data_IF_234762551803
#
_entry.id   IF_234762551803
#
_cell.length_a   1.000
_cell.length_b   1.000
_cell.length_c   1.000
_cell.angle_alpha   90.00
_cell.angle_beta   90.00
_cell.angle_gamma   90.00
#
_symmetry.space_group_name_H-M   'P 1'
#
loop_
_entity.id
_entity.type
_entity.pdbx_description
1 polymer ?
#
# COMPACT_ATOMS: atom_id res chain seq x y z
N UNK A 1 25.25 -54.77 12.51
CA UNK A 1 24.91 -53.40 12.47
C UNK A 1 24.13 -53.42 10.92
N UNK A 2 23.25 -53.12 10.76
CA UNK A 2 22.70 -52.87 9.81
C UNK A 2 21.59 -51.85 9.68
N UNK A 3 22.10 -50.70 8.59
CA UNK A 3 21.95 -49.64 8.56
C UNK A 3 20.73 -49.63 7.26
N UNK A 4 19.56 -49.54 7.83
CA UNK A 4 18.24 -49.61 6.77
C UNK A 4 18.63 -47.72 6.42
N UNK A 5 18.83 -47.72 5.11
CA UNK A 5 18.58 -46.78 4.30
C UNK A 5 17.48 -46.26 4.07
N UNK A 6 16.71 -45.41 4.70
CA UNK A 6 15.14 -45.29 4.52
C UNK A 6 15.07 -44.31 3.30
N UNK A 7 14.52 -44.59 1.94
CA UNK A 7 14.32 -43.30 0.95
C UNK A 7 13.07 -42.87 1.28
N UNK A 8 13.07 -41.61 2.01
CA UNK A 8 12.05 -40.94 1.94
C UNK A 8 11.74 -40.30 0.25
N UNK A 9 10.93 -41.08 -0.28
CA UNK A 9 10.31 -40.50 -1.57
C UNK A 9 9.40 -39.97 -1.19
N UNK A 10 9.65 -38.21 -1.25
CA UNK A 10 8.63 -37.17 -1.05
C UNK A 10 7.96 -36.74 -2.06
N UNK A 11 6.94 -37.20 -2.09
CA UNK A 11 5.40 -36.84 -3.16
C UNK A 11 5.97 -34.93 -3.26
N UNK A 12 6.28 -34.88 -4.23
CA UNK A 12 6.19 -33.55 -4.86
C UNK A 12 4.88 -32.66 -5.38
N UNK A 13 3.89 -32.24 -4.77
CA UNK A 13 3.02 -31.94 -5.52
C UNK A 13 3.37 -30.60 -6.09
N UNK A 14 2.97 -30.24 -7.38
CA UNK A 14 3.11 -29.02 -7.81
C UNK A 14 2.52 -27.90 -6.59
N UNK A 15 3.65 -26.85 -6.69
CA UNK A 15 3.24 -25.77 -6.09
C UNK A 15 2.13 -24.66 -7.20
N UNK A 16 1.34 -24.80 -7.27
CA UNK A 16 0.39 -23.52 -8.45
C UNK A 16 0.37 -22.23 -7.45
N UNK A 17 1.34 -21.69 -8.18
CA UNK A 17 1.36 -20.02 -7.93
C UNK A 17 -0.20 -19.51 -8.18
N UNK A 18 -0.63 -18.72 -7.03
CA UNK A 18 -2.01 -17.85 -7.70
C UNK A 18 -1.13 -16.33 -7.91
N UNK A 19 -1.89 -15.89 -9.49
CA UNK A 19 -1.32 -14.77 -9.46
C UNK A 19 -2.20 -13.41 -8.32
N UNK A 20 -1.40 -12.86 -8.14
CA UNK A 20 -2.26 -11.93 -6.93
C UNK A 20 -3.66 -10.63 -8.09
N UNK A 21 -4.42 -10.47 -7.31
CA UNK A 21 -5.45 -9.78 -7.37
C UNK A 21 -5.20 -8.62 -7.84
N UNK A 22 -5.22 -7.20 -8.82
CA UNK A 22 -5.43 -6.08 -8.82
C UNK A 22 -5.81 -5.13 -7.76
N UNK A 23 -6.32 -5.85 -7.07
CA UNK A 23 -6.51 -4.73 -4.78
C UNK A 23 -5.35 -5.89 -4.36
N UNK A 24 -4.73 -7.16 -4.16
CA UNK A 24 -3.59 -7.14 -3.89
C UNK A 24 -2.54 -6.48 -4.07
N UNK A 25 -2.52 -6.26 -5.28
CA UNK A 25 -0.82 -6.06 -5.67
C UNK A 25 -1.41 -4.48 -4.98
N UNK A 26 -2.69 -3.62 -5.48
CA UNK A 26 -2.67 -2.36 -5.22
C UNK A 26 -2.48 -2.16 -3.78
N UNK A 27 -2.95 -2.85 -2.96
CA UNK A 27 -2.48 -3.06 -1.37
C UNK A 27 -0.94 -2.80 -1.59
N UNK A 28 -0.31 -3.46 -1.80
CA UNK A 28 0.59 -3.83 -1.59
C UNK A 28 1.57 -2.33 -2.01
N UNK A 29 1.43 -2.26 -3.15
CA UNK A 29 2.02 -0.99 -3.81
C UNK A 29 1.59 0.66 -2.40
N UNK A 30 0.42 0.57 -2.25
CA UNK A 30 -0.01 1.21 -1.49
C UNK A 30 0.41 1.68 -0.12
N UNK A 31 0.87 0.59 0.18
CA UNK A 31 0.60 -0.05 2.14
C UNK A 31 2.05 -0.06 2.04
N UNK A 32 3.44 -0.17 0.95
CA UNK A 32 4.27 -0.66 0.52
C UNK A 32 5.24 0.15 0.11
N UNK A 33 5.59 0.29 -1.20
CA UNK A 33 6.41 0.27 -2.24
C UNK A 33 5.75 1.74 -2.63
N UNK A 34 4.86 1.82 -2.71
CA UNK A 34 4.96 3.85 -2.30
C UNK A 34 4.45 4.87 -1.52
N UNK A 35 4.15 3.87 -0.62
CA UNK A 35 4.58 4.94 0.72
C UNK A 35 3.07 5.86 0.95
N UNK A 36 2.11 5.64 0.16
CA UNK A 36 1.36 6.77 0.05
C UNK A 36 0.89 7.22 1.51
N UNK A 37 0.96 6.44 1.91
CA UNK A 37 0.21 7.36 4.13
C UNK A 37 1.75 8.14 4.91
N UNK A 38 2.93 7.70 4.24
CA UNK A 38 4.00 8.92 4.63
C UNK A 38 3.52 10.66 4.51
N UNK A 39 2.70 10.84 3.79
CA UNK A 39 1.99 12.17 3.00
C UNK A 39 0.85 12.03 3.60
N UNK A 40 -0.30 11.12 3.38
CA UNK A 40 -1.66 11.05 3.20
C UNK A 40 -2.24 11.15 4.76
N UNK A 41 -1.55 10.38 5.62
CA UNK A 41 -1.98 9.85 6.68
C UNK A 41 -2.01 10.84 8.00
N UNK A 42 -2.51 11.42 8.74
CA UNK A 42 -2.23 12.50 9.80
C UNK A 42 -1.19 12.35 10.92
N UNK A 43 -0.44 13.06 11.54
CA UNK A 43 0.40 12.59 12.47
C UNK A 43 -0.49 12.99 13.72
N UNK A 44 -0.27 11.54 14.81
CA UNK A 44 -1.13 12.14 16.15
C UNK A 44 0.41 12.26 17.11
N UNK A 45 0.12 12.13 18.33
CA UNK A 45 1.45 11.98 19.09
C UNK A 45 2.41 10.73 19.64
N UNK A 46 1.98 10.17 18.61
CA UNK A 46 2.73 8.75 19.03
C UNK A 46 3.37 8.37 17.39
N UNK A 47 2.74 9.33 16.35
CA UNK A 47 3.45 8.80 15.13
C UNK A 47 1.95 8.62 14.09
N UNK A 48 1.95 8.57 12.99
CA UNK A 48 1.19 7.97 12.06
C UNK A 48 -0.42 7.30 12.80
N UNK A 49 -1.60 8.60 12.73
CA UNK A 49 -3.17 8.28 12.89
C UNK A 49 -3.47 7.18 12.29
N UNK A 50 -3.57 5.91 12.08
CA UNK A 50 -3.65 4.93 11.47
C UNK A 50 -5.15 4.52 11.34
N UNK A 51 -5.72 5.62 12.49
CA UNK A 51 -7.18 5.13 12.48
C UNK A 51 -7.98 6.66 11.20
N UNK A 52 -7.14 7.20 10.81
CA UNK A 52 -7.48 8.11 9.57
C UNK A 52 -6.11 7.94 8.32
N UNK A 53 -6.00 6.74 8.19
CA UNK A 53 -5.30 6.18 6.81
C UNK A 53 -5.59 7.07 5.62
N UNK A 54 -4.81 7.63 4.80
CA UNK A 54 -4.82 8.18 3.94
C UNK A 54 -6.12 9.40 3.45
N UNK A 55 -6.01 10.11 5.02
CA UNK A 55 -7.14 10.93 5.26
C UNK A 55 -6.39 12.33 4.49
N UNK A 56 -5.47 12.57 4.52
CA UNK A 56 -4.15 13.94 3.87
C UNK A 56 -4.26 14.38 5.68
N UNK A 57 -3.39 14.83 5.44
CA UNK A 57 -2.90 16.50 5.80
C UNK A 57 -2.41 17.35 5.87
N UNK A 58 -1.84 18.33 6.58
CA UNK A 58 -0.78 19.54 6.26
C UNK A 58 0.71 18.76 6.80
N UNK A 59 1.16 18.49 5.54
CA UNK A 59 2.89 18.12 5.61
C UNK A 59 3.49 18.35 6.31
N UNK A 60 3.66 20.06 5.84
CA UNK A 60 4.68 21.32 5.79
C UNK A 60 4.44 22.00 5.87
N UNK A 61 4.96 23.02 6.99
CA UNK A 61 4.08 24.56 6.63
C UNK A 61 5.83 25.57 7.20
N UNK A 62 6.11 26.14 6.19
CA UNK A 62 7.20 27.05 7.07
C UNK A 62 7.29 28.51 6.13
N UNK A 63 8.19 29.49 5.99
CA UNK A 63 8.34 30.49 5.33
C UNK A 63 8.71 30.51 4.22
N UNK A 64 8.78 29.10 3.06
CA UNK A 64 9.26 28.73 2.28
C UNK A 64 8.14 28.16 1.24
N UNK A 65 7.43 27.93 2.08
CA UNK A 65 6.11 26.95 1.12
C UNK A 65 5.04 26.48 2.46
N UNK A 66 4.19 26.13 1.91
CA UNK A 66 3.04 24.84 2.64
C UNK A 66 2.71 23.83 2.18
N UNK A 67 2.94 22.49 2.35
CA UNK A 67 2.82 21.19 2.05
C UNK A 67 1.57 20.74 2.33
N UNK A 68 0.20 20.38 1.62
CA UNK A 68 -0.82 19.34 1.81
C UNK A 68 -1.19 18.17 1.43
N UNK A 69 -1.10 17.30 1.73
CA UNK A 69 -1.27 15.89 1.11
C UNK A 69 -2.66 15.69 1.32
N UNK A 70 -3.53 15.54 0.11
CA UNK A 70 -5.25 15.77 0.32
C UNK A 70 -5.44 14.29 0.49
N UNK A 71 -6.85 14.55 1.18
CA UNK A 71 -7.17 13.25 1.27
C UNK A 71 -8.45 12.31 0.24
N UNK A 72 -7.15 11.03 0.31
CA UNK A 72 -7.43 9.92 -1.08
C UNK A 72 -8.23 9.09 -0.34
N UNK A 73 -9.19 8.77 0.46
CA UNK A 73 -9.93 7.89 0.67
C UNK A 73 -11.55 8.66 -0.05
N UNK A 74 -12.43 6.92 -0.05
CA UNK A 74 -13.66 7.73 -0.32
C UNK A 74 -14.34 8.23 0.26
N UNK A 75 -14.13 9.32 1.42
CA UNK A 75 -14.69 10.13 1.87
C UNK A 75 -13.99 11.61 1.79
N UNK A 76 -13.20 11.83 0.84
CA UNK A 76 -12.22 12.53 -0.20
C UNK A 76 -13.16 13.07 -1.25
N UNK A 77 -11.97 14.09 -1.89
CA UNK A 77 -12.15 14.81 -3.37
C UNK A 77 -12.14 13.31 -4.58
N UNK A 78 -11.52 12.33 -4.16
CA UNK A 78 -11.43 11.54 -5.19
C UNK A 78 -12.62 9.79 -5.12
N UNK A 79 -14.02 10.06 -3.95
CA UNK A 79 -14.72 9.45 -4.20
C UNK A 79 -14.86 9.10 -5.61
N UNK A 80 -15.20 10.52 -6.55
CA UNK A 80 -16.21 10.12 -7.88
C UNK A 80 -15.15 10.12 -8.88
N UNK A 81 -13.68 10.01 -8.60
CA UNK A 81 -13.06 9.87 -10.13
C UNK A 81 -12.53 8.42 -10.44
N UNK A 82 -12.81 8.41 -12.07
CA UNK A 82 -12.23 7.87 -12.72
C UNK A 82 -10.88 6.44 -12.64
N UNK A 83 -11.00 5.66 -12.80
CA UNK A 83 -9.78 4.63 -12.66
C UNK A 83 -8.50 5.45 -13.47
N UNK A 84 -9.00 6.39 -14.53
CA UNK A 84 -7.99 7.00 -15.32
C UNK A 84 -7.43 8.46 -14.76
N UNK A 85 -8.48 9.12 -14.13
CA UNK A 85 -7.98 10.33 -13.66
C UNK A 85 -7.04 9.89 -12.83
N UNK A 86 -7.71 8.80 -11.57
CA UNK A 86 -6.22 7.86 -10.66
C UNK A 86 -5.37 8.13 -11.15
N UNK A 87 -5.18 7.44 -11.99
CA UNK A 87 -3.70 6.64 -12.58
C UNK A 87 -3.07 7.95 -13.52
N UNK A 88 -3.85 9.20 -13.74
CA UNK A 88 -3.29 10.21 -14.25
C UNK A 88 -2.41 10.48 -13.19
N UNK A 89 -3.31 11.18 -12.48
CA UNK A 89 -2.78 11.95 -11.25
C UNK A 89 -1.64 11.40 -10.27
N UNK A 90 -1.87 9.90 -10.64
CA UNK A 90 -0.23 9.04 -9.52
C UNK A 90 0.77 9.19 -10.90
N UNK A 91 0.69 9.24 -11.76
CA UNK A 91 1.86 9.19 -12.67
C UNK A 91 2.24 10.32 -13.56
N UNK A 92 1.47 11.29 -13.59
CA UNK A 92 1.70 12.90 -13.91
C UNK A 92 1.59 14.09 -13.10
N UNK A 93 0.59 13.88 -11.82
CA UNK A 93 1.09 14.90 -10.88
C UNK A 93 -0.07 15.92 -11.58
#
# INVERSE_FOLDING_TARGET
MRVILGLCAGIAAPLTAFAETPVERGKYLVQGIMGCGNCHTPMGPEGPDLAKDLAGRLVEKNAGFTAIAANITPGGRVADWTDAELSRAIREG
#
